data_IF_901220395822
#
_entry.id   IF_901220395822
#
_cell.length_a   1.000
_cell.length_b   1.000
_cell.length_c   1.000
_cell.angle_alpha   90.00
_cell.angle_beta   90.00
_cell.angle_gamma   90.00
#
_symmetry.space_group_name_H-M   'P 1'
#
loop_
_entity.id
_entity.type
_entity.pdbx_description
1 polymer ?
#
# COMPACT_ATOMS: atom_id res chain seq x y z
N UNK A 1 24.17 83.20 7.86
CA UNK A 1 24.32 81.93 8.61
C UNK A 1 22.90 81.89 9.13
N UNK A 2 22.51 80.34 8.88
CA UNK A 2 21.82 79.83 10.10
C UNK A 2 20.95 79.10 9.32
N UNK A 3 20.16 79.03 7.90
CA UNK A 3 19.06 77.97 7.82
C UNK A 3 19.31 76.66 7.17
N UNK A 4 20.72 76.34 6.76
CA UNK A 4 20.68 74.75 6.15
C UNK A 4 20.86 73.84 7.54
N UNK A 5 21.17 73.74 8.53
CA UNK A 5 21.57 72.95 8.74
C UNK A 5 20.18 72.58 9.50
N UNK A 6 19.13 72.88 9.82
CA UNK A 6 17.96 72.54 11.06
C UNK A 6 17.16 71.48 10.11
N UNK A 7 17.07 71.81 8.82
CA UNK A 7 16.56 70.73 7.93
C UNK A 7 16.80 69.72 7.53
N UNK A 8 18.00 68.96 6.98
CA UNK A 8 19.03 68.32 7.51
C UNK A 8 18.97 67.00 8.83
N UNK A 9 18.79 67.78 10.01
CA UNK A 9 18.82 67.21 11.36
C UNK A 9 17.13 66.35 11.23
N UNK A 10 16.44 66.82 10.86
CA UNK A 10 15.03 66.93 11.05
C UNK A 10 14.45 65.73 10.51
N UNK A 11 15.26 65.90 8.58
CA UNK A 11 15.01 64.71 8.00
C UNK A 11 15.16 63.36 8.13
N UNK A 12 16.46 63.24 8.88
CA UNK A 12 17.28 61.86 9.31
C UNK A 12 16.42 61.47 10.55
N UNK A 13 15.79 62.11 11.05
CA UNK A 13 15.23 62.03 12.54
C UNK A 13 13.67 60.99 11.99
N UNK A 14 13.18 61.93 11.04
CA UNK A 14 11.68 61.49 10.50
C UNK A 14 11.72 60.04 9.58
N UNK A 15 13.09 59.81 8.73
CA UNK A 15 13.19 58.90 8.45
C UNK A 15 12.96 57.32 9.19
N UNK A 16 14.23 57.56 10.41
CA UNK A 16 14.76 56.49 11.02
C UNK A 16 13.12 56.36 11.80
N UNK A 17 12.27 56.94 12.37
CA UNK A 17 10.97 57.15 13.49
C UNK A 17 10.14 56.37 11.78
N UNK A 18 10.07 56.44 10.63
CA UNK A 18 8.85 56.15 9.92
C UNK A 18 9.22 54.24 9.39
N UNK A 19 10.57 54.44 9.59
CA UNK A 19 11.02 53.01 9.04
C UNK A 19 11.01 52.21 10.00
N UNK A 20 11.54 52.42 11.63
CA UNK A 20 10.66 52.09 12.57
C UNK A 20 9.32 51.70 13.17
N UNK A 21 8.09 52.36 12.84
CA UNK A 21 6.81 52.18 12.66
C UNK A 21 6.26 51.17 11.29
N UNK A 22 6.95 51.00 10.33
CA UNK A 22 6.87 50.40 9.15
C UNK A 22 7.59 49.22 9.83
N UNK A 23 8.29 48.68 9.88
CA UNK A 23 9.06 47.68 10.08
C UNK A 23 8.28 46.42 11.57
N UNK A 24 7.76 47.47 12.40
CA UNK A 24 7.01 47.00 14.03
C UNK A 24 5.61 46.63 13.74
N UNK A 25 5.23 47.05 12.17
CA UNK A 25 3.80 47.03 11.44
C UNK A 25 3.59 45.72 10.84
N UNK A 26 5.14 46.02 10.14
CA UNK A 26 4.85 44.85 9.94
C UNK A 26 5.09 43.58 10.40
N UNK A 27 5.95 43.24 11.46
CA UNK A 27 5.95 42.53 12.31
C UNK A 27 4.84 42.33 12.71
N UNK A 28 4.06 43.11 13.51
CA UNK A 28 2.46 42.65 13.79
C UNK A 28 1.91 42.47 13.07
N UNK A 29 1.74 42.33 11.44
CA UNK A 29 1.27 41.94 10.43
C UNK A 29 1.34 40.63 10.05
N UNK A 30 2.74 40.24 10.00
CA UNK A 30 3.48 39.10 9.58
C UNK A 30 3.38 37.85 10.72
N UNK A 31 3.16 38.63 11.92
CA UNK A 31 2.67 37.75 12.76
C UNK A 31 1.42 37.20 13.17
N UNK A 32 -0.02 38.27 12.61
CA UNK A 32 -1.22 38.14 12.71
C UNK A 32 -1.37 36.89 11.42
N UNK A 33 -0.62 37.19 10.28
CA UNK A 33 -0.28 36.29 9.42
C UNK A 33 -0.27 34.79 9.75
N UNK A 34 0.73 34.76 10.41
CA UNK A 34 1.40 33.22 10.69
C UNK A 34 0.45 32.87 12.08
N UNK A 35 -0.06 33.35 12.71
CA UNK A 35 -1.14 32.85 13.82
C UNK A 35 -2.45 32.45 13.08
N UNK A 36 -2.79 33.31 11.89
CA UNK A 36 -3.85 32.72 11.24
C UNK A 36 -3.48 31.33 10.27
N UNK A 37 -2.17 31.19 9.95
CA UNK A 37 -2.41 29.87 8.87
C UNK A 37 -1.97 28.79 9.71
N UNK A 38 -2.26 28.91 11.11
CA UNK A 38 -1.93 27.84 12.37
C UNK A 38 -2.95 27.10 12.56
N UNK A 39 -4.44 27.72 12.36
CA UNK A 39 -5.82 27.46 12.38
C UNK A 39 -6.49 26.70 10.83
N UNK A 40 -5.62 26.04 9.93
CA UNK A 40 -6.08 25.07 9.14
C UNK A 40 -5.80 23.85 9.28
N UNK A 41 -4.92 23.46 10.31
CA UNK A 41 -4.76 22.03 11.03
C UNK A 41 -6.10 21.56 11.79
N UNK A 42 -7.20 21.30 11.17
CA UNK A 42 -7.85 20.84 11.85
C UNK A 42 -7.68 19.27 12.20
N UNK A 43 -8.14 18.33 13.01
CA UNK A 43 -7.88 16.97 13.20
C UNK A 43 -8.79 16.62 12.35
N UNK A 44 -8.44 15.98 11.23
CA UNK A 44 -9.12 14.84 10.19
C UNK A 44 -9.88 14.31 11.43
N UNK A 45 -11.22 14.13 11.46
CA UNK A 45 -12.52 13.59 11.97
C UNK A 45 -12.10 11.99 11.86
N UNK A 46 -11.57 11.46 12.50
CA UNK A 46 -11.22 10.14 12.19
C UNK A 46 -12.55 9.25 12.20
N UNK A 47 -12.76 9.01 10.89
CA UNK A 47 -14.60 8.06 10.65
C UNK A 47 -14.36 6.99 11.62
N UNK A 48 -15.21 6.66 12.49
CA UNK A 48 -15.46 5.90 13.49
C UNK A 48 -15.64 5.03 12.25
N UNK A 49 -14.75 3.71 12.55
CA UNK A 49 -15.41 2.51 11.71
C UNK A 49 -16.44 2.04 12.60
N UNK A 50 -17.92 2.06 11.46
CA UNK A 50 -18.66 1.64 12.01
C UNK A 50 -18.78 0.10 11.76
N UNK A 51 -18.76 -0.13 13.26
CA UNK A 51 -19.23 -1.70 13.11
C UNK A 51 -20.45 -2.04 13.06
N UNK A 52 -20.68 -2.70 11.90
CA UNK A 52 -22.08 -3.05 11.97
C UNK A 52 -21.94 -4.61 12.36
N UNK A 53 -23.24 -4.64 13.17
CA UNK A 53 -23.29 -5.90 13.61
C UNK A 53 -24.59 -6.54 12.55
N UNK A 54 -24.33 -7.59 12.42
CA UNK A 54 -24.99 -7.97 11.58
C UNK A 54 -25.55 -8.86 12.35
N UNK A 55 -26.77 -8.82 12.21
CA UNK A 55 -28.31 -9.90 13.06
C UNK A 55 -27.96 -11.32 12.79
N UNK A 56 -27.64 -11.76 13.96
CA UNK A 56 -27.35 -13.46 14.08
C UNK A 56 -29.08 -14.14 14.23
N UNK A 57 -29.80 -14.95 13.51
CA UNK A 57 -30.81 -15.87 13.47
C UNK A 57 -31.19 -16.18 15.43
N UNK A 58 -32.41 -15.71 16.00
CA UNK A 58 -32.94 -16.60 16.60
C UNK A 58 -32.99 -18.30 16.91
N UNK A 59 -33.34 -18.65 18.14
CA UNK A 59 -33.55 -19.54 18.33
C UNK A 59 -35.01 -20.53 17.06
N UNK A 60 -35.67 -19.56 16.70
CA UNK A 60 -36.96 -19.52 15.16
C UNK A 60 -37.00 -19.40 14.34
N UNK A 61 -35.47 -19.16 13.91
CA UNK A 61 -34.48 -18.79 12.70
C UNK A 61 -35.11 -17.61 11.93
N UNK A 62 -36.03 -16.46 13.03
CA UNK A 62 -36.04 -15.34 13.04
C UNK A 62 -34.67 -14.02 12.99
N UNK A 63 -34.59 -13.52 11.73
CA UNK A 63 -33.22 -12.53 12.40
C UNK A 63 -34.16 -11.19 12.29
N UNK A 64 -33.93 -10.32 13.35
CA UNK A 64 -34.09 -9.37 13.83
C UNK A 64 -33.28 -8.21 13.89
N UNK A 65 -33.70 -7.17 13.59
CA UNK A 65 -32.85 -5.56 13.68
C UNK A 65 -33.67 -4.54 14.87
N UNK A 66 -32.70 -3.84 15.66
CA UNK A 66 -33.62 -2.94 16.45
C UNK A 66 -33.50 -1.68 15.76
N UNK A 67 -34.29 -0.57 15.44
CA UNK A 67 -34.29 0.51 14.68
C UNK A 67 -33.28 1.60 15.81
N UNK A 68 -32.61 1.97 15.41
CA UNK A 68 -31.27 3.46 16.11
C UNK A 68 -32.04 4.56 15.45
N UNK A 69 -32.03 5.63 16.50
CA UNK A 69 -32.14 7.24 16.27
C UNK A 69 -31.46 7.10 15.09
N UNK A 70 -32.27 8.24 14.30
CA UNK A 70 -32.30 8.08 12.68
C UNK A 70 -32.15 7.31 11.28
N UNK A 71 -32.45 5.94 12.14
CA UNK A 71 -32.47 5.06 11.34
C UNK A 71 -34.09 5.63 10.18
N UNK A 72 -34.09 5.07 9.05
CA UNK A 72 -34.61 4.75 8.07
C UNK A 72 -35.33 3.42 7.00
N UNK A 73 -36.22 3.37 6.90
CA UNK A 73 -36.39 2.46 6.25
C UNK A 73 -35.39 1.88 5.58
N UNK A 74 -35.22 2.91 4.29
CA UNK A 74 -34.27 2.90 3.17
C UNK A 74 -32.90 2.45 3.77
N UNK A 75 -31.79 3.43 4.80
CA UNK A 75 -30.87 3.13 5.41
C UNK A 75 -31.15 1.62 6.51
N UNK A 76 -32.04 1.27 6.54
CA UNK A 76 -32.20 -0.13 7.50
C UNK A 76 -32.55 -1.66 6.43
N UNK A 77 -32.87 -0.99 5.34
CA UNK A 77 -33.39 -2.00 4.00
C UNK A 77 -31.48 -2.05 3.50
N UNK A 78 -31.03 -1.36 2.89
CA UNK A 78 -29.38 -0.94 2.60
C UNK A 78 -28.73 -1.93 2.98
N UNK A 79 -28.34 -1.30 4.54
CA UNK A 79 -27.58 -2.24 5.45
C UNK A 79 -27.49 -3.25 5.83
N UNK A 80 -28.99 -4.31 5.70
CA UNK A 80 -29.46 -5.53 6.01
C UNK A 80 -29.70 -6.32 4.63
N UNK A 81 -29.25 -5.55 3.19
CA UNK A 81 -29.57 -6.29 2.13
C UNK A 81 -30.99 -6.91 1.96
N UNK A 82 -31.80 -6.80 2.80
CA UNK A 82 -33.42 -6.96 2.29
C UNK A 82 -34.21 -5.47 1.71
N UNK A 83 -35.08 -6.24 0.59
CA UNK A 83 -35.90 -5.39 -0.16
C UNK A 83 -36.82 -4.30 0.68
N UNK A 84 -37.16 -3.23 0.27
CA UNK A 84 -37.86 -2.58 1.49
C UNK A 84 -39.40 -3.30 1.58
N UNK A 85 -39.95 -3.58 0.14
CA UNK A 85 -41.20 -3.95 0.26
C UNK A 85 -40.94 -5.72 0.99
N UNK A 86 -40.12 -6.33 1.18
CA UNK A 86 -39.94 -7.49 2.06
C UNK A 86 -39.77 -7.03 3.43
N UNK A 87 -39.37 -5.66 3.72
CA UNK A 87 -38.52 -5.23 5.45
C UNK A 87 -40.40 -4.64 5.68
N UNK A 88 -41.16 -3.92 5.12
CA UNK A 88 -42.50 -3.47 4.80
C UNK A 88 -43.22 -5.00 5.55
N UNK A 89 -43.47 -5.53 4.24
CA UNK A 89 -44.41 -7.06 4.54
C UNK A 89 -44.28 -7.83 5.84
N UNK A 90 -43.02 -8.00 6.13
CA UNK A 90 -42.54 -8.74 7.45
C UNK A 90 -42.79 -7.99 8.51
N UNK A 91 -43.07 -6.71 8.71
CA UNK A 91 -42.82 -5.59 9.92
C UNK A 91 -44.58 -5.03 9.96
N UNK A 92 -44.81 -5.29 8.63
CA UNK A 92 -46.84 -5.16 8.50
C UNK A 92 -46.58 -3.56 8.50
N UNK A 93 -46.11 -2.50 8.11
CA UNK A 93 -45.13 -1.56 7.99
C UNK A 93 -46.27 -0.86 6.61
N UNK A 94 -46.95 0.30 6.81
CA UNK A 94 -47.75 1.42 5.57
C UNK A 94 -46.83 1.98 4.35
N UNK A 95 -47.50 2.59 3.33
CA UNK A 95 -46.40 3.15 2.26
C UNK A 95 -45.55 4.00 2.98
N UNK A 96 -45.33 5.10 4.00
CA UNK A 96 -44.63 6.25 4.54
C UNK A 96 -43.01 5.06 5.52
N UNK A 97 -43.98 3.90 5.74
CA UNK A 97 -42.53 2.93 6.64
C UNK A 97 -41.52 3.91 7.71
N UNK A 98 -42.56 4.26 8.33
CA UNK A 98 -42.05 5.17 9.98
C UNK A 98 -41.49 4.11 10.51
N UNK A 99 -40.16 4.36 10.99
CA UNK A 99 -39.04 3.66 11.72
C UNK A 99 -39.57 4.13 12.88
N UNK A 100 -39.72 3.56 14.64
CA UNK A 100 -39.87 4.38 16.27
C UNK A 100 -37.97 3.34 16.33
N UNK A 101 -37.45 4.55 16.72
CA UNK A 101 -36.32 3.96 17.65
C UNK A 101 -36.96 3.14 18.72
N UNK A 102 -35.59 1.71 18.66
CA UNK A 102 -36.18 0.90 19.93
C UNK A 102 -36.83 -0.05 19.28
N UNK A 103 -37.73 -0.09 18.43
CA UNK A 103 -38.79 -1.33 17.91
C UNK A 103 -37.51 -2.17 16.88
N UNK A 104 -38.44 -3.46 17.61
CA UNK A 104 -37.35 -4.58 16.54
C UNK A 104 -38.08 -4.77 15.38
N UNK A 105 -37.12 -4.83 14.33
CA UNK A 105 -37.84 -5.13 12.81
C UNK A 105 -37.32 -6.80 12.41
N UNK A 106 -38.30 -7.52 12.07
CA UNK A 106 -38.19 -8.61 11.17
C UNK A 106 -37.52 -8.73 10.31
N UNK A 107 -36.52 -9.17 9.74
CA UNK A 107 -35.75 -8.77 8.46
C UNK A 107 -35.80 -10.16 7.95
N UNK A 108 -35.91 -11.28 8.23
CA UNK A 108 -36.08 -12.29 7.53
C UNK A 108 -36.44 -13.14 8.47
N UNK A 109 -36.84 -14.59 7.76
CA UNK A 109 -36.80 -15.79 8.94
C UNK A 109 -35.97 -16.80 7.72
N UNK A 110 -34.68 -17.19 8.59
CA UNK A 110 -34.07 -18.78 7.62
C UNK A 110 -34.92 -19.94 8.38
N UNK A 111 -35.17 -20.41 7.18
CA UNK A 111 -35.85 -22.05 8.20
C UNK A 111 -34.93 -22.58 8.91
N UNK A 112 -35.28 -22.71 10.23
CA UNK A 112 -34.61 -23.67 11.00
C UNK A 112 -34.03 -25.12 10.71
N UNK A 113 -32.98 -25.40 9.95
CA UNK A 113 -32.88 -26.64 9.41
C UNK A 113 -32.76 -27.55 10.62
N UNK A 114 -33.56 -28.66 10.35
CA UNK A 114 -34.08 -29.48 11.49
C UNK A 114 -32.48 -29.63 12.26
N UNK A 115 -32.39 -29.63 13.18
CA UNK A 115 -31.65 -29.75 14.45
C UNK A 115 -32.02 -31.34 14.96
N UNK A 116 -31.73 -32.70 13.69
CA UNK A 116 -31.87 -33.84 14.27
C UNK A 116 -32.02 -34.00 15.97
N UNK A 117 -32.84 -34.24 16.26
CA UNK A 117 -32.85 -35.18 17.73
C UNK A 117 -31.29 -35.38 17.75
N UNK A 118 -30.35 -35.41 18.83
CA UNK A 118 -29.20 -36.25 19.20
C UNK A 118 -29.60 -37.63 19.39
N UNK A 119 -29.84 -38.46 18.57
CA UNK A 119 -29.68 -39.89 19.36
C UNK A 119 -27.71 -39.69 19.35
N UNK A 120 -27.66 -41.02 20.21
CA UNK A 120 -26.36 -40.74 20.72
C UNK A 120 -26.00 -40.41 19.29
N UNK A 121 -24.74 -39.57 18.68
CA UNK A 121 -23.89 -40.05 17.48
C UNK A 121 -23.17 -41.67 18.01
N UNK A 122 -23.19 -42.16 17.25
CA UNK A 122 -22.02 -43.26 17.26
C UNK A 122 -21.39 -42.07 16.24
N UNK A 123 -20.11 -41.96 16.95
CA UNK A 123 -18.82 -41.48 16.44
C UNK A 123 -18.76 -42.40 15.03
N UNK A 124 -19.06 -41.57 14.03
CA UNK A 124 -18.58 -42.36 12.83
C UNK A 124 -17.12 -43.10 12.93
N UNK A 125 -16.48 -43.67 13.03
CA UNK A 125 -15.55 -44.45 13.00
C UNK A 125 -14.70 -44.09 11.62
N UNK A 126 -15.24 -43.59 10.74
CA UNK A 126 -14.97 -42.64 9.90
C UNK A 126 -14.45 -41.51 9.70
N UNK A 127 -13.68 -41.05 9.27
CA UNK A 127 -13.09 -39.81 9.58
C UNK A 127 -14.32 -39.01 8.63
N UNK A 128 -14.49 -37.80 8.88
CA UNK A 128 -15.42 -36.74 7.97
C UNK A 128 -14.42 -36.09 6.99
N UNK A 129 -14.66 -36.14 5.69
CA UNK A 129 -13.82 -35.59 4.86
C UNK A 129 -13.34 -34.36 5.32
N UNK A 130 -12.47 -33.84 5.47
CA UNK A 130 -11.79 -32.74 5.99
C UNK A 130 -12.23 -32.03 3.86
N UNK A 131 -12.55 -31.01 4.31
CA UNK A 131 -12.59 -29.62 3.06
C UNK A 131 -10.98 -29.81 2.63
N UNK A 132 -11.21 -30.62 1.55
CA UNK A 132 -10.21 -30.71 0.12
C UNK A 132 -9.63 -29.01 0.06
N UNK A 133 -8.43 -28.38 0.44
CA UNK A 133 -7.83 -27.63 0.52
C UNK A 133 -7.15 -27.44 -1.19
N UNK A 134 -7.86 -27.07 -2.17
CA UNK A 134 -7.42 -27.15 -3.16
C UNK A 134 -6.13 -26.07 -3.27
N UNK A 135 -5.10 -26.26 -4.45
CA UNK A 135 -3.96 -25.62 -4.46
C UNK A 135 -4.08 -25.20 -5.55
N UNK A 136 -3.38 -23.11 -5.68
CA UNK A 136 -3.18 -22.58 -6.96
C UNK A 136 -1.56 -22.94 -7.29
N UNK A 137 -1.09 -22.03 -9.07
CA UNK A 137 -0.04 -21.65 -9.12
C UNK A 137 0.12 -19.87 -8.87
N UNK A 138 1.15 -19.91 -9.25
CA UNK A 138 1.81 -18.74 -9.23
C UNK A 138 3.19 -18.55 -10.26
N UNK A 139 2.93 -17.94 -11.31
CA UNK A 139 3.93 -17.59 -11.95
C UNK A 139 4.30 -16.51 -11.81
N UNK A 140 5.76 -16.18 -12.02
CA UNK A 140 6.62 -14.86 -12.16
C UNK A 140 7.09 -14.70 -13.20
N UNK A 141 7.03 -13.43 -13.82
CA UNK A 141 7.82 -13.00 -15.04
C UNK A 141 8.59 -11.77 -14.74
N UNK A 142 9.79 -11.59 -14.78
CA UNK A 142 10.87 -10.35 -14.95
C UNK A 142 11.19 -10.06 -16.00
N UNK A 143 10.75 -8.97 -16.52
CA UNK A 143 10.82 -8.30 -18.27
C UNK A 143 11.78 -6.95 -17.76
N UNK A 144 12.47 -6.54 -19.16
CA UNK A 144 13.46 -5.28 -19.36
C UNK A 144 12.11 -4.87 -19.96
N UNK A 145 11.87 -3.83 -19.26
CA UNK A 145 10.62 -2.92 -19.94
C UNK A 145 11.88 -1.32 -20.32
N UNK A 146 12.15 -1.76 -21.77
CA UNK A 146 12.70 -0.84 -22.40
C UNK A 146 12.24 0.52 -22.65
N UNK A 147 10.39 0.52 -22.89
CA UNK A 147 9.76 1.90 -23.37
C UNK A 147 10.02 2.28 -21.82
N UNK A 148 9.52 1.60 -20.77
CA UNK A 148 8.99 2.30 -19.25
C UNK A 148 7.79 2.42 -18.96
N UNK A 149 6.81 1.45 -19.50
CA UNK A 149 5.24 1.54 -19.64
C UNK A 149 4.62 0.92 -18.28
N UNK A 150 5.49 0.02 -17.66
CA UNK A 150 5.74 -1.04 -17.12
C UNK A 150 4.53 -2.59 -17.41
N UNK A 151 4.32 -2.31 -18.58
CA UNK A 151 3.34 -3.59 -19.16
C UNK A 151 4.70 -4.36 -20.18
N UNK A 152 4.55 -5.63 -20.01
CA UNK A 152 5.15 -6.79 -21.04
C UNK A 152 4.75 -6.72 -21.94
N UNK A 153 5.51 -6.18 -23.49
CA UNK A 153 5.03 -5.88 -24.91
C UNK A 153 6.03 -7.34 -25.38
N UNK A 154 5.60 -7.51 -27.12
CA UNK A 154 6.13 -7.69 -27.76
C UNK A 154 7.33 -6.78 -28.29
N UNK A 155 8.26 -8.13 -28.12
CA UNK A 155 10.07 -7.70 -28.49
C UNK A 155 10.56 -6.97 -27.18
N UNK A 156 10.05 -7.32 -25.78
CA UNK A 156 11.21 -6.88 -24.66
C UNK A 156 11.13 -8.48 -24.07
N UNK A 157 12.30 -8.21 -23.46
CA UNK A 157 13.01 -9.63 -23.05
C UNK A 157 12.93 -9.97 -21.51
N UNK A 158 13.02 -10.94 -21.17
CA UNK A 158 13.44 -11.54 -19.41
C UNK A 158 14.65 -11.18 -19.46
N UNK A 159 14.35 -10.88 -17.75
CA UNK A 159 15.14 -10.64 -17.24
C UNK A 159 15.79 -11.85 -16.19
N UNK A 160 17.13 -12.50 -16.37
CA UNK A 160 17.29 -13.75 -15.25
C UNK A 160 17.99 -13.30 -13.92
N UNK A 161 17.48 -13.80 -12.46
CA UNK A 161 18.40 -13.80 -11.27
C UNK A 161 17.75 -12.69 -10.48
N UNK A 162 16.58 -12.43 -10.84
CA UNK A 162 15.83 -11.39 -9.59
C UNK A 162 15.23 -12.43 -8.68
N UNK A 163 15.61 -12.12 -7.08
CA UNK A 163 15.11 -12.86 -6.52
C UNK A 163 13.78 -12.78 -5.80
N UNK A 164 12.76 -14.25 -6.32
CA UNK A 164 11.73 -13.84 -5.88
C UNK A 164 11.21 -14.36 -4.16
N UNK A 165 10.44 -13.99 -3.13
CA UNK A 165 9.98 -14.59 -2.40
C UNK A 165 8.51 -14.34 -2.20
N UNK A 166 7.67 -14.96 -1.35
CA UNK A 166 6.63 -15.85 -1.64
C UNK A 166 6.12 -15.99 -0.01
N UNK A 167 5.38 -14.96 0.89
CA UNK A 167 5.25 -15.40 2.06
C UNK A 167 3.84 -15.38 2.65
N UNK A 168 3.25 -16.31 2.78
CA UNK A 168 1.63 -15.79 3.64
C UNK A 168 1.45 -15.12 4.94
N UNK A 169 0.52 -14.46 4.27
CA UNK A 169 -0.25 -13.41 5.69
C UNK A 169 0.09 -13.91 7.20
N UNK A 170 0.17 -15.01 7.36
CA UNK A 170 0.44 -15.80 8.66
C UNK A 170 2.32 -16.25 9.14
N UNK A 171 2.87 -16.05 7.39
CA UNK A 171 4.18 -16.58 8.18
C UNK A 171 4.80 -17.76 8.07
N UNK A 172 3.48 -18.63 7.86
CA UNK A 172 3.93 -20.01 7.85
C UNK A 172 5.00 -20.80 6.92
N UNK A 173 4.45 -20.10 5.45
CA UNK A 173 4.88 -20.44 3.96
C UNK A 173 5.89 -19.19 3.87
N UNK A 174 6.93 -19.87 3.17
CA UNK A 174 8.36 -18.56 2.59
C UNK A 174 8.78 -19.68 1.78
N UNK A 175 8.46 -19.06 0.04
CA UNK A 175 9.13 -20.08 -1.07
C UNK A 175 9.85 -18.71 -1.29
N UNK A 176 11.09 -19.04 -1.75
CA UNK A 176 12.07 -18.48 -2.76
C UNK A 176 12.46 -19.11 -4.17
N UNK A 177 12.92 -18.06 -4.98
CA UNK A 177 13.51 -18.40 -6.38
C UNK A 177 13.90 -17.91 -7.15
N UNK A 178 14.45 -17.55 -7.97
CA UNK A 178 14.85 -16.72 -9.22
C UNK A 178 14.29 -16.48 -10.55
N UNK A 179 13.94 -15.31 -11.10
CA UNK A 179 13.41 -15.64 -12.29
C UNK A 179 14.20 -15.82 -13.50
N UNK A 180 13.45 -16.00 -14.45
CA UNK A 180 13.70 -16.92 -15.68
C UNK A 180 14.60 -15.94 -16.49
N UNK A 181 15.21 -16.80 -17.69
CA UNK A 181 15.70 -16.15 -18.68
C UNK A 181 14.71 -15.38 -20.07
N UNK A 182 13.50 -16.29 -19.16
CA UNK A 182 12.67 -16.65 -21.00
C UNK A 182 11.52 -16.21 -20.63
N UNK A 183 10.48 -15.48 -21.55
CA UNK A 183 9.11 -14.51 -20.54
C UNK A 183 8.95 -16.03 -21.01
N UNK A 184 8.28 -17.16 -21.83
CA UNK A 184 7.55 -17.63 -22.62
C UNK A 184 7.48 -19.16 -21.23
N UNK A 185 8.80 -19.40 -20.26
CA UNK A 185 9.23 -20.38 -19.60
C UNK A 185 9.37 -19.64 -18.17
N UNK A 186 8.43 -18.97 -17.40
CA UNK A 186 8.26 -18.40 -16.23
C UNK A 186 8.65 -19.28 -14.93
N UNK A 187 9.27 -18.71 -13.77
CA UNK A 187 9.24 -19.66 -12.84
C UNK A 187 8.05 -19.46 -12.08
N UNK A 188 7.40 -20.60 -11.67
CA UNK A 188 6.51 -20.82 -11.24
C UNK A 188 6.27 -22.07 -10.05
N UNK A 189 5.63 -21.27 -9.08
CA UNK A 189 5.01 -21.97 -7.97
C UNK A 189 4.04 -22.64 -8.17
N UNK A 190 3.89 -24.24 -7.74
CA UNK A 190 3.08 -25.38 -7.40
C UNK A 190 2.62 -24.77 -6.24
N UNK A 191 1.41 -26.08 -5.81
CA UNK A 191 0.93 -26.30 -5.02
C UNK A 191 0.76 -25.64 -3.50
N UNK A 192 0.46 -24.24 -4.04
CA UNK A 192 0.40 -23.18 -3.28
C UNK A 192 -1.39 -23.00 -2.57
N UNK A 193 -1.17 -23.35 -1.19
CA UNK A 193 -2.50 -23.63 -0.55
C UNK A 193 -3.53 -22.36 -1.13
N UNK A 194 -5.13 -22.51 -0.64
CA UNK A 194 -5.96 -21.44 -0.48
C UNK A 194 -5.32 -20.78 0.00
N UNK A 195 -5.12 -19.06 0.55
CA UNK A 195 -5.13 -17.98 1.12
C UNK A 195 -3.70 -16.32 0.55
N UNK A 196 -3.91 -15.75 1.46
CA UNK A 196 -3.55 -14.20 1.38
C UNK A 196 -2.00 -14.34 1.23
N UNK A 197 -1.28 -14.37 0.22
CA UNK A 197 0.32 -14.28 0.17
C UNK A 197 0.75 -12.83 -0.37
N UNK A 198 2.13 -12.46 0.28
CA UNK A 198 2.85 -11.45 -0.14
C UNK A 198 4.32 -12.07 -1.04
N UNK A 199 3.81 -11.73 -2.31
CA UNK A 199 4.83 -11.59 -3.34
C UNK A 199 5.49 -10.91 -3.68
N UNK A 200 6.98 -10.88 -3.61
CA UNK A 200 8.28 -9.40 -3.95
C UNK A 200 9.07 -10.21 -4.88
N UNK A 201 10.06 -9.39 -5.52
CA UNK A 201 10.88 -9.53 -6.42
C UNK A 201 11.98 -9.01 -6.18
N UNK A 202 13.42 -8.96 -6.36
CA UNK A 202 14.28 -8.47 -6.00
C UNK A 202 14.81 -8.04 -7.41
N UNK A 203 15.15 -6.99 -7.94
CA UNK A 203 15.57 -6.30 -8.98
C UNK A 203 17.15 -6.70 -8.99
N UNK A 204 17.81 -7.59 -10.02
CA UNK A 204 19.30 -7.80 -9.99
C UNK A 204 20.00 -6.49 -9.94
N UNK A 205 21.43 -6.34 -10.40
CA UNK A 205 22.36 -5.59 -10.52
C UNK A 205 22.25 -5.30 -11.73
N UNK A 206 22.54 -3.49 -12.14
CA UNK A 206 22.50 -3.76 -13.51
C UNK A 206 21.31 -2.44 -13.79
N UNK A 207 19.73 -2.93 -12.96
CA UNK A 207 18.38 -2.86 -13.39
C UNK A 207 18.12 -1.94 -12.12
N UNK A 208 16.79 -1.02 -12.55
CA UNK A 208 15.82 -0.26 -11.83
C UNK A 208 14.96 -0.33 -12.42
N UNK A 209 13.36 -1.03 -11.25
CA UNK A 209 12.55 -1.22 -11.28
C UNK A 209 11.85 -0.40 -12.01
N UNK A 210 10.85 -0.59 -12.39
CA UNK A 210 9.65 0.26 -13.17
C UNK A 210 8.32 -0.09 -12.87
N UNK A 211 8.17 -1.53 -12.19
CA UNK A 211 7.29 -2.19 -11.54
C UNK A 211 6.58 -2.13 -9.98
N UNK A 212 5.98 -2.32 -9.46
CA UNK A 212 6.21 -2.58 -8.50
C UNK A 212 6.29 -3.36 -7.44
N UNK A 213 7.33 -3.67 -6.98
CA UNK A 213 8.30 -4.95 -6.34
C UNK A 213 8.05 -5.74 -5.16
N UNK A 214 6.19 -5.32 -4.44
CA UNK A 214 5.56 -6.59 -4.04
C UNK A 214 3.92 -6.23 -4.17
N UNK A 215 3.38 -7.32 -4.34
CA UNK A 215 2.11 -7.54 -4.47
C UNK A 215 1.29 -9.03 -3.67
N UNK A 216 0.56 -8.39 -3.17
CA UNK A 216 -0.24 -9.00 -2.24
C UNK A 216 -2.09 -9.77 -3.08
N UNK A 217 -1.67 -11.04 -3.03
CA UNK A 217 -2.37 -11.91 -3.57
C UNK A 217 -2.97 -12.53 -3.18
N UNK A 218 -4.82 -12.94 -3.13
CA UNK A 218 -5.60 -14.13 -2.59
C UNK A 218 -5.07 -15.15 -3.37
N UNK A 219 -4.90 -16.67 -3.53
CA UNK A 219 -5.07 -17.64 -4.45
C UNK A 219 -6.06 -18.67 -3.89
N UNK A 220 -7.15 -18.86 -4.67
CA UNK A 220 -8.09 -19.78 -4.30
C UNK A 220 -7.40 -21.13 -4.97
N UNK A 221 -8.97 -22.35 -4.37
CA UNK A 221 -8.03 -23.57 -5.08
C UNK A 221 -8.39 -23.57 -6.81
N UNK A 222 -7.33 -24.43 -7.42
CA UNK A 222 -6.89 -24.28 -9.21
C UNK A 222 -6.90 -22.41 -9.63
N UNK A 223 -6.39 -21.87 -9.42
CA UNK A 223 -5.59 -20.51 -9.70
C UNK A 223 -4.48 -20.73 -10.33
N UNK A 224 -4.53 -20.24 -11.75
CA UNK A 224 -3.05 -19.93 -12.37
C UNK A 224 -2.61 -18.43 -12.43
N UNK A 225 -1.71 -17.97 -11.75
CA UNK A 225 -2.12 -16.21 -11.66
C UNK A 225 -0.26 -16.37 -12.06
N UNK A 226 -0.34 -15.38 -13.23
CA UNK A 226 0.74 -15.01 -13.82
C UNK A 226 0.90 -13.26 -13.44
N UNK A 227 2.54 -13.17 -12.87
CA UNK A 227 2.28 -11.99 -12.32
C UNK A 227 3.63 -10.99 -12.81
N UNK A 228 3.66 -9.66 -13.43
CA UNK A 228 4.76 -9.39 -14.09
C UNK A 228 5.27 -8.49 -13.10
N UNK A 229 6.67 -8.14 -13.42
CA UNK A 229 7.28 -7.49 -13.02
C UNK A 229 8.50 -6.90 -14.46
N UNK A 230 8.74 -5.80 -14.07
CA UNK A 230 9.49 -4.10 -15.23
C UNK A 230 10.63 -3.68 -14.24
N UNK A 231 11.84 -4.10 -15.11
CA UNK A 231 12.68 -2.93 -14.88
C UNK A 231 12.93 -2.80 -16.13
N UNK A 232 14.32 -1.69 -15.81
CA UNK A 232 14.93 -1.49 -17.09
C UNK A 232 16.65 -1.10 -17.08
N UNK A 233 17.20 -1.19 -17.80
CA UNK A 233 18.89 -0.86 -17.71
C UNK A 233 19.13 0.22 -16.91
N UNK A 234 19.72 0.61 -15.82
CA UNK A 234 20.73 1.37 -15.06
C UNK A 234 21.74 2.09 -16.21
N UNK A 235 21.61 3.40 -15.96
CA UNK A 235 22.58 4.04 -16.67
C UNK A 235 24.28 3.73 -16.21
N UNK A 236 24.14 3.22 -15.08
CA UNK A 236 25.37 3.35 -14.15
C UNK A 236 25.80 1.63 -14.76
N UNK A 237 25.21 0.87 -15.48
CA UNK A 237 25.59 -0.21 -15.70
C UNK A 237 26.45 -0.27 -16.98
N UNK A 238 26.97 0.74 -17.35
CA UNK A 238 27.81 0.56 -18.38
C UNK A 238 29.33 0.02 -17.58
N UNK A 239 29.71 -0.91 -18.46
CA UNK A 239 31.09 -1.46 -17.87
C UNK A 239 32.09 -0.13 -18.17
N UNK A 240 32.55 0.49 -16.64
CA UNK A 240 33.17 1.50 -17.03
C UNK A 240 34.75 0.82 -18.06
N UNK A 241 35.41 1.16 -18.66
CA UNK A 241 36.04 0.88 -19.48
C UNK A 241 37.49 0.39 -18.88
N UNK A 242 37.64 -1.10 -18.56
CA UNK A 242 39.02 -1.08 -17.97
C UNK A 242 40.23 -0.33 -18.26
N UNK A 243 40.28 0.39 -17.21
CA UNK A 243 41.32 1.30 -17.53
C UNK A 243 42.32 0.58 -17.68
N UNK A 244 43.43 -0.05 -19.22
CA UNK A 244 44.52 -0.62 -18.10
C UNK A 244 45.09 0.23 -17.99
N UNK A 245 45.43 0.13 -16.81
CA UNK A 245 46.91 0.73 -16.12
C UNK A 245 47.63 0.82 -17.06
N UNK A 246 48.20 1.75 -18.01
CA UNK A 246 48.75 2.14 -18.97
C UNK A 246 50.38 2.35 -17.64
N UNK A 247 51.25 0.92 -17.39
CA UNK A 247 52.52 1.27 -17.03
C UNK A 247 52.82 2.04 -17.65
N UNK A 248 53.08 3.47 -16.77
CA UNK A 248 53.65 4.62 -17.14
C UNK A 248 54.93 4.32 -16.99
N UNK A 249 56.38 4.57 -18.03
CA UNK A 249 57.03 4.18 -17.60
C UNK A 249 58.21 5.12 -16.98
N UNK A 250 57.75 5.99 -16.78
CA UNK A 250 57.78 7.54 -16.22
C UNK A 250 57.95 7.32 -14.68
N UNK A 251 57.04 6.78 -14.12
CA UNK A 251 56.83 6.59 -12.68
C UNK A 251 58.06 5.25 -12.15
N UNK A 252 57.54 4.24 -13.43
CA UNK A 252 58.85 3.20 -12.82
C UNK A 252 60.76 3.53 -12.62
N UNK A 253 60.58 4.69 -13.45
CA UNK A 253 62.12 5.11 -14.08
C UNK A 253 62.05 6.17 -12.64
N UNK A 254 61.23 7.28 -12.21
CA UNK A 254 61.15 7.82 -10.77
C UNK A 254 60.98 7.20 -9.71
N UNK A 255 60.72 6.10 -9.30
CA UNK A 255 61.01 5.20 -8.74
C UNK A 255 62.11 4.77 -8.20
N UNK A 256 62.61 4.02 -9.00
CA UNK A 256 64.33 3.19 -9.69
C UNK A 256 65.13 4.48 -9.26
N UNK A 257 64.83 6.06 -9.68
CA UNK A 257 65.72 7.05 -9.08
C UNK A 257 65.75 7.16 -7.43
N UNK A 258 64.73 7.08 -6.75
CA UNK A 258 64.64 7.31 -5.47
C UNK A 258 65.22 6.50 -4.87
N UNK A 259 65.15 4.79 -5.62
CA UNK A 259 65.70 3.90 -4.34
C UNK A 259 67.06 4.04 -4.62
N UNK A 260 68.03 4.39 -6.12
CA UNK A 260 68.95 4.01 -5.51
C UNK A 260 69.67 5.39 -5.06
N UNK A 261 69.33 6.44 -4.93
CA UNK A 261 69.80 7.88 -4.42
C UNK A 261 69.40 7.49 -2.52
N UNK A 262 68.35 6.39 -2.16
CA UNK A 262 68.38 5.64 -0.79
C UNK A 262 69.91 4.73 -0.49
N UNK A 263 70.08 4.20 -1.13
CA UNK A 263 71.35 3.28 -0.95
C UNK A 263 72.51 3.95 -0.80
N UNK A 264 72.70 5.35 -1.44
CA UNK A 264 74.18 5.83 -1.44
C UNK A 264 74.05 6.84 -0.22
N UNK A 265 73.57 6.74 0.76
CA UNK A 265 73.45 7.42 1.98
C UNK A 265 73.66 6.83 3.56
N UNK A 266 73.74 5.22 3.18
CA UNK A 266 73.98 4.44 4.22
C UNK A 266 75.56 3.56 4.43
#
# INVERSE_FOLDING_TARGET
MGKSQFNVIIGKRMKRTFFRCWFILGLLLGGLVLVSALSLFQPIPTRAQVLYFTPTPNENGQIFYTVKEGDTCISVSLLNQVSLDDLRRLNNLDADCVLIPGVRLLLGTVEPQPTSAILPTETPLLPSPTPFRGTGRVCIVLFNDVNGNALAEEGETAISGGAISITDRLGRVSLTGETSASLEEPTCFDNLEEGEYNISVAIPEGYNPTTLLNYALQVSAGDNSVLDFGAQLSSQALPTPVSEGGRSPLMAVMGGIILLAGLGLA
#
